data_IF_282915042297
#
_entry.id   IF_282915042297
#
_cell.length_a   1.000
_cell.length_b   1.000
_cell.length_c   1.000
_cell.angle_alpha   90.00
_cell.angle_beta   90.00
_cell.angle_gamma   90.00
#
_symmetry.space_group_name_H-M   'P 1'
#
loop_
_entity.id
_entity.type
_entity.pdbx_description
1 polymer ?
#
# COMPACT_ATOMS: atom_id res chain seq x y z
N UNK A 1 10.66 13.52 3.86
CA UNK A 1 9.84 14.02 3.15
C UNK A 1 8.79 12.81 2.79
N UNK A 2 7.69 13.17 2.86
CA UNK A 2 6.40 12.44 2.87
C UNK A 2 5.44 13.26 1.68
N UNK A 3 5.13 12.30 0.48
CA UNK A 3 4.14 12.85 -0.33
C UNK A 3 2.52 11.83 -0.53
N UNK A 4 2.11 12.27 -0.48
CA UNK A 4 0.61 12.03 -0.11
C UNK A 4 -0.52 12.46 -0.90
N UNK A 5 -1.36 11.53 -1.11
CA UNK A 5 -2.74 11.93 -1.82
C UNK A 5 -3.70 12.37 -0.98
N UNK A 6 -4.23 13.64 -1.37
CA UNK A 6 -4.97 14.21 -1.27
C UNK A 6 -6.46 13.23 -0.41
N UNK A 7 -6.67 12.25 -1.18
CA UNK A 7 -7.79 11.24 -0.76
C UNK A 7 -7.13 9.89 -0.23
N UNK A 8 -6.18 10.07 0.33
CA UNK A 8 -5.70 8.54 0.87
C UNK A 8 -6.94 8.38 2.37
N UNK A 9 -6.75 7.13 2.17
CA UNK A 9 -7.60 6.44 3.80
C UNK A 9 -7.13 7.41 5.57
N UNK A 10 -7.78 7.73 6.05
CA UNK A 10 -7.75 7.91 7.33
C UNK A 10 -6.66 7.49 8.13
N UNK A 11 -5.98 6.28 7.99
CA UNK A 11 -5.25 5.55 8.34
C UNK A 11 -3.95 5.83 8.04
N UNK A 12 -3.61 6.14 6.83
CA UNK A 12 -2.29 6.57 5.87
C UNK A 12 -1.96 8.15 6.73
N UNK A 13 -2.81 8.70 6.44
CA UNK A 13 -2.94 10.09 7.42
C UNK A 13 -2.63 10.21 8.51
N UNK A 14 -3.36 9.19 9.26
CA UNK A 14 -2.74 9.11 10.74
C UNK A 14 -1.68 8.69 11.17
N UNK A 15 -1.05 8.07 10.35
CA UNK A 15 0.55 7.16 10.14
C UNK A 15 1.14 8.37 9.69
N UNK A 16 0.86 9.34 8.62
CA UNK A 16 2.10 10.27 8.17
C UNK A 16 1.68 11.44 9.65
N UNK A 17 0.89 12.08 10.34
CA UNK A 17 0.82 12.97 11.03
C UNK A 17 1.71 12.04 12.40
N UNK A 18 1.63 10.76 12.61
CA UNK A 18 2.42 10.68 13.78
C UNK A 18 3.96 10.24 13.56
N UNK A 19 4.18 10.21 12.35
CA UNK A 19 5.85 10.26 12.00
C UNK A 19 6.20 11.44 12.46
N UNK A 20 6.20 12.66 12.57
CA UNK A 20 6.78 13.82 12.30
C UNK A 20 7.07 14.22 11.57
N UNK A 21 6.99 13.38 9.89
CA UNK A 21 7.68 13.88 8.89
C UNK A 21 7.19 15.01 8.42
N UNK A 22 7.96 15.88 6.95
CA UNK A 22 6.97 16.76 6.56
C UNK A 22 6.29 16.27 5.33
N UNK A 23 5.15 16.51 5.57
CA UNK A 23 4.31 16.07 4.49
C UNK A 23 3.81 16.73 3.53
N UNK A 24 3.74 16.47 2.16
CA UNK A 24 2.90 17.23 0.95
C UNK A 24 1.82 16.49 0.67
N UNK A 25 1.22 17.16 0.14
CA UNK A 25 -0.52 16.70 -0.11
C UNK A 25 -0.55 17.32 -1.88
N UNK A 26 -0.59 16.11 -2.69
CA UNK A 26 -0.61 16.62 -4.05
C UNK A 26 -2.61 16.35 -4.04
N UNK A 27 -2.56 16.54 -5.17
CA UNK A 27 -4.11 16.37 -5.69
C UNK A 27 -4.27 15.19 -6.42
N UNK A 28 -5.39 14.37 -6.04
CA UNK A 28 -5.65 13.26 -6.32
C UNK A 28 -5.27 13.04 -7.47
N UNK A 29 -4.76 11.36 -7.75
CA UNK A 29 -4.28 11.29 -8.98
C UNK A 29 -3.57 11.83 -9.78
N UNK A 30 -3.08 13.37 -9.42
CA UNK A 30 -2.21 14.34 -10.05
C UNK A 30 -0.78 14.13 -10.53
N UNK A 31 -0.17 13.74 -11.26
CA UNK A 31 1.12 13.38 -11.33
C UNK A 31 2.03 14.23 -11.71
N UNK A 32 0.74 15.38 -12.04
CA UNK A 32 1.90 16.44 -12.44
C UNK A 32 2.26 17.15 -11.34
N UNK A 33 1.36 17.52 -10.53
CA UNK A 33 1.57 18.54 -9.06
C UNK A 33 2.31 17.38 -8.41
N UNK A 34 1.99 15.96 -8.34
CA UNK A 34 3.00 15.31 -7.58
C UNK A 34 4.40 15.43 -8.30
N UNK A 35 4.96 15.40 -9.06
CA UNK A 35 6.21 15.83 -9.39
C UNK A 35 6.68 17.20 -9.33
N UNK A 36 5.97 18.30 -9.61
CA UNK A 36 6.02 19.69 -9.01
C UNK A 36 6.73 19.62 -7.47
N UNK A 37 6.01 18.69 -6.25
CA UNK A 37 6.30 18.44 -4.91
C UNK A 37 7.84 18.46 -5.27
N UNK A 38 7.72 17.06 -5.90
CA UNK A 38 9.18 16.34 -5.81
C UNK A 38 10.33 16.99 -5.84
N UNK A 39 10.12 17.71 -7.76
CA UNK A 39 11.00 19.14 -7.76
C UNK A 39 11.59 20.18 -6.30
N UNK A 40 10.08 20.42 -5.69
CA UNK A 40 10.73 21.52 -4.52
C UNK A 40 10.98 21.29 -3.68
N UNK A 41 11.18 20.25 -3.42
CA UNK A 41 12.24 19.21 -2.36
C UNK A 41 13.90 18.81 -1.94
N UNK A 42 14.65 19.69 -1.19
CA UNK A 42 15.60 18.73 -1.18
C UNK A 42 15.76 17.19 -2.09
N UNK A 43 16.83 17.29 -3.09
CA UNK A 43 17.27 16.24 -3.39
C UNK A 43 18.05 15.10 -2.34
N UNK A 44 18.25 15.60 -1.48
CA UNK A 44 19.25 14.37 -0.47
C UNK A 44 18.57 13.73 0.81
N UNK A 45 17.21 14.46 1.06
CA UNK A 45 16.28 14.24 1.69
C UNK A 45 15.45 12.53 1.12
N UNK A 46 15.40 11.64 2.19
CA UNK A 46 14.71 10.61 1.96
C UNK A 46 13.06 10.98 1.75
N UNK A 47 12.51 10.16 1.00
CA UNK A 47 10.93 10.65 -0.03
C UNK A 47 10.34 9.24 0.04
N UNK A 48 8.90 9.62 0.25
CA UNK A 48 7.82 8.34 0.69
C UNK A 48 6.85 9.03 -0.05
N UNK A 49 6.25 8.32 -1.01
CA UNK A 49 5.33 8.55 -2.05
C UNK A 49 4.64 7.62 -1.20
N UNK A 50 3.20 8.05 -0.81
CA UNK A 50 2.08 7.32 -0.27
C UNK A 50 0.61 7.51 -0.79
N UNK A 51 0.26 6.49 -1.53
CA UNK A 51 -1.07 6.35 -2.09
C UNK A 51 -1.70 5.03 -2.07
N UNK A 52 -3.36 5.27 -2.25
CA UNK A 52 -3.72 3.79 -2.95
C UNK A 52 -4.06 3.11 -4.19
N UNK A 53 -4.36 2.02 -4.47
CA UNK A 53 -4.28 1.60 -6.03
C UNK A 53 -5.70 1.74 -6.28
N UNK A 54 -6.85 1.79 -5.78
CA UNK A 54 -7.85 1.94 -6.00
C UNK A 54 -8.37 2.53 -4.25
N UNK A 55 -8.92 3.72 -4.82
CA UNK A 55 -9.77 4.33 -3.41
C UNK A 55 -11.08 4.01 -3.53
N UNK A 56 -11.61 3.89 -2.33
CA UNK A 56 -12.43 3.10 -2.01
C UNK A 56 -14.20 4.04 -1.93
N UNK A 57 -14.43 5.41 -1.60
CA UNK A 57 -15.33 6.25 -2.26
C UNK A 57 -15.60 6.46 -3.43
N UNK A 58 -14.64 6.55 -4.39
CA UNK A 58 -14.48 7.04 -5.74
C UNK A 58 -14.96 6.18 -6.70
N UNK A 59 -13.69 4.82 -6.14
CA UNK A 59 -13.85 3.59 -7.33
C UNK A 59 -12.56 3.74 -8.22
N UNK A 60 -12.02 4.61 -8.23
CA UNK A 60 -11.20 5.31 -9.07
C UNK A 60 -9.38 4.27 -8.88
N UNK A 61 -9.00 4.08 -9.78
CA UNK A 61 -7.83 3.66 -9.47
C UNK A 61 -6.68 4.74 -9.92
N UNK A 62 -5.60 4.67 -8.98
CA UNK A 62 -4.78 5.45 -9.65
C UNK A 62 -3.74 5.04 -10.69
N UNK A 63 -2.94 6.03 -11.24
CA UNK A 63 -1.82 5.99 -12.15
C UNK A 63 -0.53 5.25 -12.18
N UNK A 64 -0.75 4.25 -10.88
CA UNK A 64 0.43 3.43 -10.39
C UNK A 64 1.67 3.15 -11.43
N UNK A 65 1.99 3.23 -12.58
CA UNK A 65 2.99 3.31 -13.34
C UNK A 65 3.71 4.39 -13.57
N UNK A 66 2.79 5.35 -13.80
CA UNK A 66 3.20 6.70 -13.68
C UNK A 66 3.98 7.31 -12.13
N UNK A 67 3.52 6.78 -11.80
CA UNK A 67 4.01 7.38 -9.82
C UNK A 67 5.34 6.62 -9.95
N UNK A 68 5.45 5.21 -10.05
CA UNK A 68 6.41 4.56 -9.90
C UNK A 68 7.65 5.21 -10.97
N UNK A 69 7.20 5.62 -12.02
CA UNK A 69 8.37 6.28 -12.74
C UNK A 69 8.64 7.49 -12.06
N UNK A 70 8.33 8.38 -11.60
CA UNK A 70 8.38 9.60 -10.45
C UNK A 70 9.34 9.17 -9.48
N UNK A 71 8.54 7.71 -8.61
CA UNK A 71 9.42 7.50 -7.81
C UNK A 71 11.25 7.13 -8.19
N UNK A 72 11.05 6.40 -9.33
CA UNK A 72 12.59 6.18 -9.81
C UNK A 72 13.11 7.33 -9.88
N UNK A 73 12.39 8.15 -10.93
CA UNK A 73 13.23 9.49 -11.13
C UNK A 73 14.15 9.88 -9.90
N UNK A 74 13.26 10.22 -8.84
CA UNK A 74 12.85 11.39 -7.42
C UNK A 74 13.60 10.19 -6.37
N UNK A 75 14.31 9.50 -6.73
CA UNK A 75 14.64 8.41 -5.65
C UNK A 75 14.11 8.34 -4.31
N UNK A 76 12.75 8.08 -4.50
CA UNK A 76 11.87 8.25 -3.44
C UNK A 76 11.60 6.84 -3.33
N UNK A 77 10.71 6.03 -2.59
CA UNK A 77 9.95 5.27 -1.90
C UNK A 77 8.99 5.03 -2.24
N UNK A 78 8.10 3.60 -2.09
CA UNK A 78 7.06 4.10 -2.65
C UNK A 78 6.20 3.49 -1.56
N UNK A 79 4.87 3.47 -0.90
CA UNK A 79 3.93 2.77 -0.19
C UNK A 79 2.19 2.90 -0.89
N UNK A 80 2.04 1.61 -1.56
CA UNK A 80 1.02 1.84 -1.78
C UNK A 80 0.13 1.27 -1.16
N UNK A 81 -1.32 1.33 -0.72
CA UNK A 81 -2.25 0.76 -0.28
C UNK A 81 -2.78 -0.14 -1.26
N UNK A 82 -3.57 -1.32 -0.92
CA UNK A 82 -3.75 -2.32 -1.39
C UNK A 82 -5.15 -2.78 -0.84
N UNK A 83 -5.99 -2.13 -0.17
CA UNK A 83 -6.61 -2.97 1.14
C UNK A 83 -7.78 -3.01 0.13
N UNK A 84 -8.39 -2.44 -0.85
CA UNK A 84 -9.69 -2.28 -1.80
C UNK A 84 -9.09 -3.51 -2.55
N UNK A 85 -8.32 -3.65 -3.41
CA UNK A 85 -7.34 -4.17 -4.48
C UNK A 85 -7.20 -5.67 -4.52
N UNK A 86 -6.78 -6.22 -3.15
CA UNK A 86 -6.46 -7.69 -2.70
C UNK A 86 -7.20 -8.94 -2.60
N UNK A 87 -7.05 -9.72 -3.23
CA UNK A 87 -8.41 -10.73 -3.34
C UNK A 87 -9.50 -10.09 -4.25
N UNK A 88 -9.45 -9.72 -4.72
CA UNK A 88 -10.63 -8.91 -6.17
C UNK A 88 -10.21 -8.64 -7.25
N UNK A 89 -8.43 -8.00 -7.85
CA UNK A 89 -7.70 -8.25 -8.52
C UNK A 89 -6.31 -8.78 -9.04
N UNK A 90 -5.63 -8.75 -10.07
CA UNK A 90 -4.43 -9.29 -10.33
C UNK A 90 -4.69 -11.13 -10.13
N UNK A 91 -3.73 -11.52 -11.04
CA UNK A 91 -3.48 -13.05 -10.71
C UNK A 91 -3.30 -13.40 -9.59
N UNK A 92 -4.34 -14.62 -9.21
CA UNK A 92 -4.74 -15.10 -7.74
C UNK A 92 -5.21 -14.04 -6.73
N UNK A 93 -5.57 -12.52 -7.18
CA UNK A 93 -6.20 -11.81 -5.89
C UNK A 93 -5.25 -11.22 -5.22
N UNK A 94 -3.69 -11.24 -6.30
CA UNK A 94 -2.83 -10.17 -5.52
C UNK A 94 -2.53 -8.73 -5.49
N UNK A 95 -3.77 -8.25 -6.01
CA UNK A 95 -3.90 -6.89 -5.92
C UNK A 95 -3.68 -6.24 -7.57
N UNK A 96 -3.61 -4.86 -7.77
CA UNK A 96 -3.40 -3.65 -8.85
C UNK A 96 -2.07 -3.89 -9.42
N UNK A 97 -1.28 -3.90 -8.45
CA UNK A 97 0.04 -3.63 -8.68
C UNK A 97 0.60 -4.91 -9.25
N UNK A 98 0.04 -5.94 -9.42
CA UNK A 98 0.50 -7.87 -9.69
C UNK A 98 -0.32 -7.48 -11.31
N UNK A 99 -1.45 -7.06 -11.43
CA UNK A 99 -2.62 -7.04 -12.65
C UNK A 99 -2.00 -6.07 -13.36
N UNK A 100 -1.03 -4.97 -13.05
CA UNK A 100 0.08 -4.20 -14.00
C UNK A 100 1.39 -4.38 -13.96
N UNK A 101 1.66 -5.56 -13.18
CA UNK A 101 3.27 -5.95 -13.43
C UNK A 101 4.26 -4.97 -12.74
N UNK A 102 3.39 -4.26 -11.92
CA UNK A 102 4.54 -3.27 -11.39
C UNK A 102 4.41 -3.53 -9.80
N UNK A 103 4.37 -4.73 -9.46
CA UNK A 103 4.35 -4.71 -8.05
C UNK A 103 5.65 -4.63 -7.21
N UNK A 104 7.02 -5.69 -8.45
CA UNK A 104 8.33 -5.54 -7.97
C UNK A 104 8.94 -3.88 -8.32
N UNK A 105 8.50 -3.10 -8.41
CA UNK A 105 8.91 -2.03 -8.52
C UNK A 105 8.08 -0.82 -7.18
N UNK A 106 7.13 -1.29 -6.48
CA UNK A 106 6.84 -1.34 -5.14
C UNK A 106 7.76 -1.23 -4.23
N UNK A 107 7.75 -0.34 -3.42
CA UNK A 107 8.81 -0.46 -1.63
C UNK A 107 8.10 -1.40 -0.81
N UNK A 108 6.84 -0.78 -0.70
CA UNK A 108 5.55 -1.45 0.28
C UNK A 108 4.36 -1.14 -0.11
N UNK A 109 3.71 -2.79 0.00
CA UNK A 109 2.32 -2.84 -0.14
C UNK A 109 1.81 -2.98 0.89
N UNK A 110 0.31 -2.45 1.20
CA UNK A 110 -0.08 -2.63 2.25
C UNK A 110 -1.69 -3.38 1.73
N UNK A 111 -2.13 -4.47 2.73
CA UNK A 111 -2.93 -5.08 2.69
C UNK A 111 -4.03 -5.33 3.93
N UNK A 112 -5.19 -5.84 3.45
CA UNK A 112 -5.98 -6.73 4.50
C UNK A 112 -6.30 -7.30 4.43
N UNK A 113 -6.62 -8.19 5.51
CA UNK A 113 -7.32 -9.37 5.91
C UNK A 113 -9.14 -9.51 5.81
N UNK A 114 -9.34 -8.05 6.02
CA UNK A 114 -10.74 -7.76 6.61
C UNK A 114 -12.19 -7.79 5.62
N UNK A 115 -11.37 -7.41 4.28
CA UNK A 115 -12.31 -6.96 3.48
C UNK A 115 -12.35 -8.37 2.43
N UNK A 116 -11.59 -8.61 1.25
CA UNK A 116 -12.33 -9.37 0.37
C UNK A 116 -12.10 -10.93 1.30
N UNK A 117 -11.44 -11.03 1.78
CA UNK A 117 -10.85 -12.32 2.59
C UNK A 117 -12.15 -12.53 3.85
N UNK A 118 -12.31 -11.68 4.27
CA UNK A 118 -13.53 -11.89 5.20
C UNK A 118 -12.79 -12.33 7.09
N UNK A 119 -11.69 -11.75 7.21
CA UNK A 119 -10.93 -12.56 8.46
C UNK A 119 -10.75 -10.74 8.87
N UNK A 120 -10.03 -10.74 10.33
CA UNK A 120 -9.39 -9.55 11.03
C UNK A 120 -8.19 -9.91 10.96
N UNK A 121 -7.28 -8.22 10.53
CA UNK A 121 -5.82 -8.22 10.55
C UNK A 121 -5.67 -7.73 9.23
N UNK A 122 -4.08 -7.25 8.74
CA UNK A 122 -3.62 -6.87 7.75
C UNK A 122 -2.26 -7.17 8.01
N UNK A 123 -1.58 -6.58 6.79
CA UNK A 123 0.04 -6.79 6.40
C UNK A 123 0.48 -6.26 5.45
N UNK A 124 1.49 -6.20 5.76
CA UNK A 124 2.53 -5.61 4.58
C UNK A 124 3.90 -6.33 3.98
N UNK A 125 3.81 -6.34 2.43
CA UNK A 125 5.07 -6.81 1.89
C UNK A 125 5.49 -5.95 1.57
N UNK A 126 7.42 -6.13 1.70
CA UNK A 126 7.96 -5.32 1.39
C UNK A 126 9.21 -6.36 1.42
N UNK A 127 10.57 -5.62 0.67
CA UNK A 127 11.79 -6.31 0.97
C UNK A 127 12.24 -6.94 2.65
N UNK A 128 13.29 -7.51 2.37
CA UNK A 128 13.49 -8.41 3.84
C UNK A 128 13.91 -7.00 4.94
N UNK A 129 15.09 -6.23 4.35
CA UNK A 129 15.38 -5.08 4.82
C UNK A 129 14.36 -4.26 5.47
N UNK A 130 13.03 -4.10 4.85
CA UNK A 130 12.28 -3.13 5.70
C UNK A 130 11.34 -3.53 6.30
N UNK A 131 11.18 -5.12 6.33
CA UNK A 131 10.54 -5.83 6.97
C UNK A 131 10.93 -6.16 8.26
N UNK A 132 12.29 -6.58 8.43
CA UNK A 132 12.84 -6.26 9.39
C UNK A 132 13.40 -5.41 10.28
N UNK A 133 13.27 -4.07 9.56
CA UNK A 133 13.13 -3.22 10.20
C UNK A 133 11.69 -2.41 11.08
N UNK A 134 10.58 -2.78 10.57
CA UNK A 134 9.55 -2.78 11.06
C UNK A 134 8.97 -3.39 11.64
N UNK A 135 9.65 -4.64 11.85
CA UNK A 135 9.15 -5.62 13.20
C UNK A 135 10.58 -5.25 14.59
N UNK A 136 11.58 -4.91 13.93
CA UNK A 136 12.47 -4.35 15.25
C UNK A 136 12.07 -3.08 15.39
N UNK A 137 11.12 -1.85 14.79
CA UNK A 137 11.18 -0.98 15.85
C UNK A 137 9.95 -0.49 15.60
N UNK A 138 8.57 -0.89 14.94
CA UNK A 138 7.56 -0.35 14.86
C UNK A 138 6.79 -0.81 16.43
N UNK A 139 6.14 0.05 17.33
CA UNK A 139 5.72 0.25 18.82
C UNK A 139 4.74 -0.79 18.14
N UNK A 140 3.92 -0.65 17.33
CA UNK A 140 2.27 -0.89 16.79
C UNK A 140 2.34 -2.50 16.72
N UNK A 141 3.67 -2.65 15.97
CA UNK A 141 4.38 -4.50 15.75
C UNK A 141 4.29 -4.93 17.00
N UNK A 142 5.51 -4.74 17.89
CA UNK A 142 6.20 -4.74 19.06
C UNK A 142 5.19 -5.20 20.45
N UNK A 143 4.39 -3.87 20.84
CA UNK A 143 3.63 -4.12 21.66
C UNK A 143 2.52 -4.53 21.46
N UNK A 144 1.57 -5.18 20.20
CA UNK A 144 0.74 -5.75 20.67
C UNK A 144 0.63 -7.11 20.10
N UNK A 145 -0.55 -8.04 21.13
CA UNK A 145 -0.72 -9.30 21.06
C UNK A 145 -1.29 -9.67 19.85
N UNK A 146 -0.76 -11.06 19.31
CA UNK A 146 -0.32 -12.08 18.07
C UNK A 146 -1.91 -12.13 17.75
N UNK A 147 -2.18 -11.93 16.70
CA UNK A 147 -3.76 -12.62 16.26
C UNK A 147 -4.24 -14.19 16.68
N UNK A 148 -5.39 -14.35 16.80
CA UNK A 148 -5.90 -15.17 17.47
C UNK A 148 -5.57 -16.27 16.60
N UNK A 149 -5.75 -17.75 16.45
CA UNK A 149 -4.93 -19.14 16.07
C UNK A 149 -6.02 -19.16 15.38
N UNK A 150 -7.36 -19.05 15.70
CA UNK A 150 -8.44 -19.35 14.68
C UNK A 150 -8.46 -18.37 13.59
N UNK A 151 -8.20 -17.01 14.37
CA UNK A 151 -8.76 -16.56 12.66
C UNK A 151 -7.44 -16.30 12.12
N UNK A 152 -6.19 -17.05 12.73
CA UNK A 152 -4.63 -16.80 11.52
C UNK A 152 -4.98 -18.26 10.67
N UNK A 153 -5.87 -19.89 10.93
CA UNK A 153 -5.93 -20.56 9.83
C UNK A 153 -7.17 -20.51 9.24
N UNK A 154 -8.47 -19.40 9.56
CA UNK A 154 -8.94 -18.95 9.05
C UNK A 154 -8.74 -18.04 7.56
N UNK A 155 -8.17 -17.03 8.19
CA UNK A 155 -7.36 -16.30 7.22
C UNK A 155 -6.04 -16.89 5.72
N UNK A 156 -5.55 -17.85 6.48
CA UNK A 156 -4.89 -18.83 5.57
C UNK A 156 -5.29 -19.64 4.64
N UNK A 157 -6.68 -20.28 5.26
CA UNK A 157 -7.92 -20.99 4.13
C UNK A 157 -8.56 -20.38 3.49
N UNK A 158 -8.73 -18.37 3.67
CA UNK A 158 -9.49 -17.58 2.77
C UNK A 158 -8.57 -17.31 1.75
N UNK A 159 -7.24 -17.10 1.92
CA UNK A 159 -6.04 -17.12 0.83
C UNK A 159 -6.25 -17.79 -0.14
N UNK A 160 -5.98 -19.71 0.84
CA UNK A 160 -5.97 -20.65 -0.63
C UNK A 160 -7.44 -20.57 -1.71
N UNK A 161 -8.69 -20.07 -0.75
CA UNK A 161 -9.78 -20.23 -1.53
C UNK A 161 -9.69 -18.97 -2.30
N UNK A 162 -9.30 -17.35 -2.24
CA UNK A 162 -9.41 -16.84 -3.06
C UNK A 162 -8.55 -16.65 -4.38
N UNK A 163 -6.83 -17.73 -3.53
CA UNK A 163 -6.12 -18.07 -5.04
C UNK A 163 -6.72 -18.77 -5.85
N UNK A 164 -7.56 -19.79 -6.03
CA UNK A 164 -7.91 -20.75 -6.39
C UNK A 164 -9.67 -20.34 -7.37
N UNK A 165 -9.50 -18.57 -7.03
CA UNK A 165 -11.28 -18.98 -7.43
C UNK A 165 -11.09 -17.69 -8.68
N UNK A 166 -10.75 -17.51 -9.35
CA UNK A 166 -10.25 -16.85 -10.96
C UNK A 166 -11.89 -16.35 -11.11
N UNK A 167 -12.51 -17.74 -11.05
CA UNK A 167 -13.89 -17.55 -12.17
C UNK A 167 -14.72 -16.34 -11.16
N UNK A 168 -14.41 -16.48 -9.86
CA UNK A 168 -15.54 -15.46 -8.89
C UNK A 168 -14.93 -13.99 -9.43
N UNK A 169 -14.23 -14.06 -9.75
CA UNK A 169 -13.69 -12.21 -9.74
C UNK A 169 -13.42 -11.65 -11.44
N UNK A 170 -13.52 -13.07 -12.21
CA UNK A 170 -14.13 -12.44 -13.88
C UNK A 170 -14.99 -11.68 -14.11
N UNK A 171 -16.21 -11.88 -13.55
CA UNK A 171 -17.73 -11.51 -13.29
C UNK A 171 -17.58 -10.15 -14.35
#
# INVERSE_FOLDING_TARGET
EVFSDELNHASLIQGIKNSGANCHIFHHNDVGHLEELLQSTNKDHPKLIVFESLYSMEGIRSPIIKIVELAKKYKAMTYLDEVHSVGLYGEKGKGIAVEMKVDKDIDIINGTLAKAFGQMGGYIAANSEIIDYIRSFSPGFIFTTSICPSIAAGASKAVDIVSLADQLRIK
#
